data_IF_294424425830
#
_entry.id   IF_294424425830
#
_cell.length_a   1.000
_cell.length_b   1.000
_cell.length_c   1.000
_cell.angle_alpha   90.00
_cell.angle_beta   90.00
_cell.angle_gamma   90.00
#
_symmetry.space_group_name_H-M   'P 1'
#
loop_
_entity.id
_entity.type
_entity.pdbx_description
1 polymer ?
#
# COMPACT_ATOMS: atom_id res chain seq x y z
N UNK A 1 -70.41 -31.96 -42.56
CA UNK A 1 -70.62 -31.92 -43.71
C UNK A 1 -69.13 -32.43 -44.04
N UNK A 2 -68.87 -34.23 -44.03
CA UNK A 2 -67.71 -34.43 -44.97
C UNK A 2 -66.24 -34.19 -44.63
N UNK A 3 -65.23 -34.78 -43.86
CA UNK A 3 -64.25 -36.01 -44.58
C UNK A 3 -63.68 -35.54 -45.27
N UNK A 4 -62.51 -35.46 -44.92
CA UNK A 4 -61.42 -36.84 -45.77
C UNK A 4 -60.15 -37.00 -44.50
N UNK A 5 -60.13 -37.68 -44.50
CA UNK A 5 -58.87 -38.12 -43.81
C UNK A 5 -57.39 -38.11 -44.95
N UNK A 6 -56.17 -37.83 -44.49
CA UNK A 6 -55.05 -39.01 -45.02
C UNK A 6 -54.37 -38.56 -44.06
N UNK A 7 -53.92 -40.61 -43.89
CA UNK A 7 -52.68 -40.78 -43.56
C UNK A 7 -51.65 -40.96 -44.86
N UNK A 8 -50.29 -40.53 -44.17
CA UNK A 8 -49.09 -40.66 -44.63
C UNK A 8 -48.03 -41.10 -43.55
N UNK A 9 -47.73 -42.55 -44.12
CA UNK A 9 -46.48 -42.72 -43.37
C UNK A 9 -44.48 -42.56 -44.28
N UNK A 10 -44.00 -42.36 -43.52
CA UNK A 10 -42.94 -42.01 -43.91
C UNK A 10 -41.71 -42.44 -43.14
N UNK A 11 -40.95 -43.35 -43.39
CA UNK A 11 -39.72 -43.79 -42.49
C UNK A 11 -38.78 -42.58 -41.60
N UNK A 12 -38.49 -43.80 -41.01
CA UNK A 12 -37.78 -43.46 -40.01
C UNK A 12 -36.07 -43.17 -41.02
N UNK A 13 -35.12 -42.37 -41.21
CA UNK A 13 -33.58 -42.03 -41.22
C UNK A 13 -32.99 -41.98 -40.26
N UNK A 14 -33.10 -42.89 -39.53
CA UNK A 14 -31.60 -42.69 -38.22
C UNK A 14 -29.94 -42.19 -38.82
N UNK A 15 -30.03 -40.85 -38.88
CA UNK A 15 -28.87 -39.82 -38.57
C UNK A 15 -28.36 -40.55 -37.66
N UNK A 16 -27.35 -40.91 -37.50
CA UNK A 16 -26.67 -41.11 -36.03
C UNK A 16 -25.19 -39.67 -36.10
N UNK A 17 -25.86 -38.28 -35.46
CA UNK A 17 -25.36 -37.30 -35.32
C UNK A 17 -24.61 -37.36 -33.86
N UNK A 18 -22.88 -37.30 -34.45
CA UNK A 18 -21.93 -37.22 -33.51
C UNK A 18 -22.39 -36.37 -32.33
N UNK A 19 -22.63 -36.32 -31.00
CA UNK A 19 -22.75 -35.25 -29.95
C UNK A 19 -21.51 -34.51 -29.74
N UNK A 20 -21.22 -33.49 -31.20
CA UNK A 20 -20.29 -32.30 -30.07
C UNK A 20 -20.81 -32.15 -28.63
N UNK A 21 -19.96 -32.36 -27.90
CA UNK A 21 -19.96 -32.02 -26.26
C UNK A 21 -19.77 -30.70 -26.25
N UNK A 22 -20.60 -29.61 -26.21
CA UNK A 22 -20.39 -28.28 -25.94
C UNK A 22 -19.44 -28.11 -24.84
N UNK A 23 -18.49 -28.27 -24.30
CA UNK A 23 -17.59 -27.85 -23.54
C UNK A 23 -18.03 -26.37 -23.32
N UNK A 24 -18.87 -26.29 -21.98
CA UNK A 24 -19.64 -25.01 -21.84
C UNK A 24 -17.55 -24.34 -21.34
N UNK A 25 -17.36 -23.34 -22.42
CA UNK A 25 -15.92 -22.45 -22.07
C UNK A 25 -16.21 -22.04 -20.93
N UNK A 26 -15.46 -21.87 -19.36
CA UNK A 26 -15.56 -21.74 -18.27
C UNK A 26 -15.09 -20.70 -18.49
N UNK A 27 -15.94 -19.54 -17.83
CA UNK A 27 -15.43 -18.22 -18.19
C UNK A 27 -13.96 -17.98 -18.00
N UNK A 28 -12.81 -17.42 -18.59
CA UNK A 28 -11.49 -17.43 -18.05
C UNK A 28 -11.30 -16.22 -17.42
N UNK A 29 -11.87 -15.54 -17.71
CA UNK A 29 -11.98 -14.14 -16.62
C UNK A 29 -13.10 -13.80 -15.37
N UNK A 30 -13.22 -12.98 -14.68
CA UNK A 30 -13.63 -12.36 -13.13
C UNK A 30 -14.07 -11.27 -13.49
N UNK A 31 -14.64 -10.34 -12.70
CA UNK A 31 -14.40 -8.96 -12.64
C UNK A 31 -14.14 -9.27 -10.32
N UNK A 32 -13.37 -8.30 -10.11
CA UNK A 32 -12.88 -7.86 -8.76
C UNK A 32 -12.71 -6.34 -8.39
N UNK A 33 -13.28 -6.32 -7.76
CA UNK A 33 -13.41 -4.49 -7.14
C UNK A 33 -12.44 -4.51 -6.10
N UNK A 34 -11.78 -2.77 -6.39
CA UNK A 34 -10.98 -2.60 -5.04
C UNK A 34 -10.80 -0.88 -5.36
N UNK A 35 -11.72 -0.10 -4.03
CA UNK A 35 -12.06 1.16 -4.01
C UNK A 35 -13.48 1.55 -4.91
N UNK A 36 -13.32 2.29 -5.41
CA UNK A 36 -14.24 2.68 -6.52
C UNK A 36 -14.38 2.03 -8.19
N UNK A 37 -12.71 1.07 -7.65
CA UNK A 37 -12.60 0.64 -9.68
C UNK A 37 -13.14 -0.84 -9.53
N UNK A 38 -13.19 -1.15 -10.68
CA UNK A 38 -13.58 -2.67 -11.02
C UNK A 38 -12.96 -3.23 -11.88
N UNK A 39 -12.10 -3.99 -12.28
CA UNK A 39 -10.90 -4.85 -12.91
C UNK A 39 -11.24 -6.09 -13.39
N UNK A 40 -10.98 -6.74 -14.52
CA UNK A 40 -11.71 -7.77 -15.37
C UNK A 40 -9.65 -8.63 -14.87
N UNK A 41 -9.88 -9.92 -14.60
CA UNK A 41 -8.88 -10.96 -14.21
C UNK A 41 -9.02 -12.03 -14.75
N UNK A 42 -8.04 -12.78 -14.99
CA UNK A 42 -7.87 -14.38 -14.62
C UNK A 42 -9.22 -14.69 -13.61
N UNK A 43 -9.95 -15.72 -14.33
CA UNK A 43 -10.75 -16.07 -13.17
C UNK A 43 -9.72 -16.90 -11.86
N UNK A 44 -8.43 -17.80 -12.47
CA UNK A 44 -7.49 -18.47 -11.09
C UNK A 44 -6.32 -17.54 -11.84
N UNK A 45 -5.39 -16.55 -11.64
CA UNK A 45 -4.72 -16.11 -11.91
C UNK A 45 -3.40 -17.16 -10.97
N UNK A 46 -2.35 -17.59 -12.15
CA UNK A 46 -1.33 -18.37 -11.37
C UNK A 46 -0.29 -18.07 -11.30
N UNK A 47 0.01 -16.98 -12.54
CA UNK A 47 1.21 -16.18 -13.08
C UNK A 47 1.78 -14.20 -12.77
N UNK A 48 1.05 -14.75 -11.06
CA UNK A 48 1.38 -13.17 -10.70
C UNK A 48 2.58 -12.32 -10.26
N UNK A 49 2.64 -11.50 -11.11
CA UNK A 49 3.89 -10.28 -10.83
C UNK A 49 3.57 -9.23 -9.55
N UNK A 50 4.02 -8.68 -8.61
CA UNK A 50 3.51 -7.52 -8.11
C UNK A 50 5.29 -6.78 -8.13
N UNK A 51 4.94 -5.35 -8.44
CA UNK A 51 5.87 -4.58 -9.00
C UNK A 51 6.23 -3.95 -7.63
N UNK A 52 5.99 -4.34 -6.59
CA UNK A 52 6.13 -4.06 -4.59
C UNK A 52 6.36 -4.84 -4.08
N UNK A 53 7.62 -5.03 -3.51
CA UNK A 53 8.12 -5.75 -2.35
C UNK A 53 6.63 -5.93 -0.90
N UNK A 54 6.45 -4.38 -0.61
CA UNK A 54 5.41 -5.33 0.37
C UNK A 54 3.97 -5.08 0.16
N UNK A 55 3.85 -4.78 -1.28
CA UNK A 55 2.51 -5.80 -2.17
C UNK A 55 2.78 -8.04 -2.25
N UNK A 56 4.06 -8.01 -2.51
CA UNK A 56 4.48 -9.25 -2.38
C UNK A 56 4.33 -9.89 -1.16
N UNK A 57 4.56 -9.56 -0.53
CA UNK A 57 5.09 -9.69 1.38
C UNK A 57 2.89 -10.18 1.54
N UNK A 58 1.90 -8.99 1.14
CA UNK A 58 0.69 -9.43 1.25
C UNK A 58 0.11 -10.46 0.65
N UNK A 59 0.99 -10.59 -0.62
CA UNK A 59 0.32 -11.82 -1.75
C UNK A 59 0.74 -13.32 -0.67
N UNK A 60 1.89 -13.04 -0.36
CA UNK A 60 1.89 -14.58 0.44
C UNK A 60 1.46 -14.91 2.32
N UNK A 61 1.75 -13.30 2.47
CA UNK A 61 0.60 -13.28 3.95
C UNK A 61 -0.59 -13.75 3.67
N UNK A 62 -1.60 -13.74 2.45
CA UNK A 62 -3.07 -14.35 2.46
C UNK A 62 -2.88 -15.76 1.58
N UNK A 63 -1.56 -15.85 1.40
CA UNK A 63 -1.66 -17.36 0.80
C UNK A 63 -1.54 -17.65 -0.55
N UNK A 64 -1.58 -16.30 -1.35
CA UNK A 64 -1.18 -16.13 -2.78
C UNK A 64 0.45 -16.66 -2.78
N UNK A 65 0.71 -16.48 -4.28
CA UNK A 65 2.06 -16.63 -4.78
C UNK A 65 2.22 -15.80 -6.19
N UNK A 66 3.67 -15.22 -5.80
CA UNK A 66 4.36 -14.53 -6.78
C UNK A 66 5.65 -15.05 -7.84
N UNK A 67 5.48 -15.31 -9.10
CA UNK A 67 6.86 -15.72 -9.93
C UNK A 67 7.81 -14.67 -9.61
N UNK A 68 7.95 -13.73 -9.77
CA UNK A 68 8.80 -12.51 -9.90
C UNK A 68 9.03 -11.60 -8.73
N UNK A 69 9.66 -10.95 -8.27
CA UNK A 69 10.10 -10.02 -6.87
C UNK A 69 10.63 -8.67 -8.09
N UNK A 70 10.79 -8.04 -7.30
CA UNK A 70 11.70 -6.31 -7.42
C UNK A 70 12.79 -6.33 -6.40
N UNK A 71 13.88 -5.76 -6.99
CA UNK A 71 14.79 -5.46 -6.02
C UNK A 71 14.41 -5.08 -4.62
N UNK A 72 15.27 -5.61 -3.64
CA UNK A 72 15.15 -4.81 -2.33
C UNK A 72 16.21 -4.72 -1.38
N UNK A 73 16.67 -3.55 -0.92
CA UNK A 73 18.06 -3.20 0.04
C UNK A 73 17.34 -3.84 1.68
N UNK A 74 16.30 -4.49 1.78
CA UNK A 74 15.83 -5.43 2.86
C UNK A 74 15.84 -6.93 2.33
N UNK A 75 16.16 -7.24 3.77
CA UNK A 75 15.68 -8.96 3.60
C UNK A 75 14.57 -8.88 3.51
N UNK A 76 14.12 -10.08 2.50
CA UNK A 76 12.87 -10.61 2.30
C UNK A 76 12.78 -11.73 2.95
N UNK A 77 11.32 -12.35 2.99
CA UNK A 77 11.42 -13.87 3.56
C UNK A 77 11.66 -14.49 2.12
N UNK A 78 11.95 -15.86 2.96
CA UNK A 78 13.33 -16.59 1.76
C UNK A 78 12.54 -17.30 0.38
N UNK A 79 10.80 -17.39 0.69
CA UNK A 79 10.03 -17.56 -0.54
C UNK A 79 9.87 -16.15 -1.45
N UNK A 80 10.30 -15.30 -1.17
CA UNK A 80 9.94 -13.81 -1.86
C UNK A 80 11.34 -13.84 -2.24
N UNK A 81 12.82 -13.88 -1.66
CA UNK A 81 13.69 -13.79 -1.69
C UNK A 81 14.74 -15.07 -3.21
N UNK A 82 14.07 -15.97 -3.05
CA UNK A 82 13.96 -16.96 -3.95
C UNK A 82 13.44 -16.71 -5.56
N UNK A 83 12.73 -15.76 -5.30
CA UNK A 83 12.15 -15.91 -7.12
C UNK A 83 13.57 -14.54 -7.90
N UNK A 84 13.30 -15.20 -9.38
CA UNK A 84 13.53 -14.26 -10.24
C UNK A 84 13.84 -12.80 -10.28
N UNK A 85 15.01 -11.46 -9.78
CA UNK A 85 14.48 -10.51 -9.94
C UNK A 85 14.05 -9.72 -10.87
N UNK A 86 13.34 -8.59 -11.43
CA UNK A 86 12.80 -8.02 -12.67
C UNK A 86 13.34 -6.38 -12.37
N UNK A 87 14.16 -6.20 -11.42
CA UNK A 87 14.55 -4.78 -11.74
C UNK A 87 13.99 -3.82 -10.37
N UNK A 88 14.10 -2.97 -10.13
CA UNK A 88 13.66 -1.64 -9.23
C UNK A 88 12.14 -1.77 -8.80
N UNK A 89 11.57 -1.66 -8.31
CA UNK A 89 10.34 -1.19 -8.44
C UNK A 89 10.17 0.16 -9.69
N UNK A 90 10.92 1.29 -9.28
CA UNK A 90 10.18 2.26 -10.26
C UNK A 90 10.82 2.06 -11.42
N UNK A 91 11.58 1.07 -11.96
CA UNK A 91 12.01 1.05 -13.01
C UNK A 91 12.46 -0.60 -13.34
N UNK A 92 11.19 -1.38 -13.52
CA UNK A 92 11.48 -2.91 -13.43
C UNK A 92 11.64 -3.28 -15.03
N UNK A 93 12.87 -4.12 -15.25
CA UNK A 93 12.84 -4.53 -16.77
C UNK A 93 11.78 -5.30 -17.20
N UNK A 94 10.76 -4.45 -18.18
CA UNK A 94 9.90 -4.83 -18.53
C UNK A 94 9.75 -6.02 -19.53
N UNK A 95 11.18 -6.38 -20.80
CA UNK A 95 11.33 -7.09 -21.35
C UNK A 95 10.82 -8.70 -20.57
N UNK A 96 12.10 -8.41 -19.44
CA UNK A 96 12.17 -9.55 -18.62
C UNK A 96 10.65 -10.16 -17.95
N UNK A 97 10.03 -8.75 -17.31
CA UNK A 97 8.64 -8.75 -17.10
C UNK A 97 7.36 -9.87 -18.22
N UNK A 98 7.76 -9.18 -19.59
CA UNK A 98 6.61 -9.74 -20.15
C UNK A 98 7.55 -11.46 -20.82
N UNK A 99 8.32 -11.60 -20.96
CA UNK A 99 9.00 -12.65 -21.06
C UNK A 99 8.27 -14.09 -19.98
N UNK A 100 8.01 -13.54 -18.45
CA UNK A 100 7.88 -14.52 -17.73
C UNK A 100 5.92 -14.84 -18.27
N UNK A 101 5.55 -14.37 -19.05
CA UNK A 101 4.55 -14.37 -19.54
C UNK A 101 3.12 -14.35 -17.99
N UNK A 102 3.27 -13.40 -17.54
CA UNK A 102 2.20 -13.22 -16.12
C UNK A 102 0.90 -13.19 -16.69
N UNK A 103 -0.06 -13.76 -16.21
CA UNK A 103 -1.74 -13.73 -16.39
C UNK A 103 -1.95 -12.57 -15.35
N UNK A 104 -1.83 -11.99 -14.44
CA UNK A 104 -1.38 -10.82 -13.60
C UNK A 104 -0.62 -9.92 -12.99
N UNK A 105 0.08 -8.66 -13.54
CA UNK A 105 0.40 -7.79 -12.93
C UNK A 105 -0.29 -7.18 -11.91
N UNK A 106 0.63 -6.37 -10.23
CA UNK A 106 -0.41 -5.79 -9.64
C UNK A 106 1.34 -5.05 -9.48
N UNK A 107 0.39 -3.46 -9.73
CA UNK A 107 1.81 -2.50 -9.55
C UNK A 107 0.95 -1.10 -8.40
N UNK A 108 1.51 0.18 -8.62
CA UNK A 108 1.26 1.32 -7.79
C UNK A 108 1.09 2.49 -9.25
N UNK A 109 0.02 3.25 -9.27
CA UNK A 109 -0.05 3.92 -9.97
C UNK A 109 0.77 4.88 -10.11
N UNK A 110 1.46 5.58 -9.32
CA UNK A 110 2.41 6.63 -8.88
C UNK A 110 4.12 6.67 -9.55
N UNK A 111 4.31 4.91 -10.22
CA UNK A 111 5.17 4.36 -10.65
C UNK A 111 5.39 3.89 -11.56
N UNK A 112 3.82 3.28 -12.35
CA UNK A 112 3.57 1.84 -12.94
C UNK A 112 2.83 2.43 -14.41
N UNK A 113 1.84 3.79 -13.90
CA UNK A 113 1.08 3.87 -15.09
C UNK A 113 1.65 4.18 -16.24
N UNK A 114 3.55 4.33 -16.13
CA UNK A 114 3.92 4.77 -17.31
C UNK A 114 4.02 3.45 -18.50
N UNK A 115 3.83 2.49 -17.55
CA UNK A 115 4.06 1.39 -18.41
C UNK A 115 2.93 0.59 -18.99
N UNK A 116 1.91 1.16 -18.14
CA UNK A 116 0.31 0.25 -18.59
C UNK A 116 0.09 -0.32 -20.17
N UNK A 117 0.49 1.00 -20.73
CA UNK A 117 0.21 0.37 -22.42
C UNK A 117 1.13 -0.20 -23.07
N UNK A 118 2.46 -0.83 -22.39
CA UNK A 118 3.21 -1.61 -22.57
C UNK A 118 2.68 -2.74 -22.16
N UNK A 119 2.08 -3.30 -21.42
CA UNK A 119 1.37 -4.26 -20.61
C UNK A 119 -0.05 -4.57 -21.15
N UNK A 120 -1.05 -3.48 -21.18
CA UNK A 120 -2.10 -4.19 -22.60
C UNK A 120 -1.81 -4.33 -23.78
N UNK A 121 -0.42 -3.34 -24.48
CA UNK A 121 -0.10 -3.99 -26.11
C UNK A 121 0.51 -5.64 -26.14
N UNK A 122 0.92 -6.44 -24.69
CA UNK A 122 1.27 -7.90 -24.72
C UNK A 122 0.14 -8.41 -23.52
N UNK A 123 -1.45 -8.39 -23.65
CA UNK A 123 -2.30 -9.02 -23.37
C UNK A 123 -2.15 -8.92 -21.94
N UNK A 124 -1.22 -8.49 -20.83
CA UNK A 124 -1.10 -8.63 -19.77
C UNK A 124 -2.21 -7.87 -18.66
N UNK A 125 -3.06 -8.70 -17.85
CA UNK A 125 -4.60 -7.77 -17.10
C UNK A 125 -3.05 -7.20 -16.23
N UNK A 126 -3.63 -6.07 -15.64
CA UNK A 126 -3.17 -5.42 -14.53
C UNK A 126 -3.90 -4.40 -14.07
N UNK A 127 -3.63 -4.37 -12.37
CA UNK A 127 -4.74 -3.86 -11.42
C UNK A 127 -3.03 -2.46 -11.05
N UNK A 128 -3.80 -1.56 -11.09
CA UNK A 128 -2.33 -0.30 -10.37
C UNK A 128 -3.34 0.14 -9.07
N UNK A 129 -2.81 0.18 -8.15
CA UNK A 129 -3.29 -0.31 -6.87
C UNK A 129 -3.23 1.19 -6.10
N UNK A 130 -3.72 1.84 -5.63
CA UNK A 130 -3.90 2.65 -4.86
C UNK A 130 -3.49 2.61 -3.34
N UNK A 131 -2.04 2.12 -2.65
CA UNK A 131 -1.88 2.01 -1.93
C UNK A 131 -0.72 2.90 -1.22
N UNK A 132 -1.20 4.15 -0.88
CA UNK A 132 -0.54 5.47 -0.38
C UNK A 132 -0.92 5.59 1.12
N UNK A 133 -1.51 5.25 1.92
CA UNK A 133 -1.95 5.73 3.07
C UNK A 133 -2.31 4.03 4.37
N UNK A 134 -1.68 3.89 5.47
CA UNK A 134 -1.69 2.94 6.30
C UNK A 134 -3.25 2.24 5.94
N UNK A 135 -4.49 2.81 5.88
CA UNK A 135 -5.73 2.98 5.38
C UNK A 135 -6.21 1.58 4.67
N UNK A 136 -5.46 1.44 3.57
CA UNK A 136 -5.45 0.85 2.65
C UNK A 136 -4.70 -0.48 2.71
N UNK A 137 -4.37 -0.66 3.74
CA UNK A 137 -3.81 -1.99 4.24
C UNK A 137 -4.63 -3.46 4.16
N UNK A 138 -5.87 -3.53 4.68
CA UNK A 138 -7.13 -4.02 4.99
C UNK A 138 -7.86 -3.92 3.71
N UNK A 139 -8.05 -2.95 2.67
CA UNK A 139 -8.53 -3.00 1.52
C UNK A 139 -8.00 -3.95 0.39
N UNK A 140 -6.43 -4.01 0.78
CA UNK A 140 -5.21 -4.77 -0.26
C UNK A 140 -5.71 -6.01 0.16
N UNK A 141 -5.40 -6.26 1.23
CA UNK A 141 -5.24 -8.07 1.79
C UNK A 141 -6.96 -8.23 1.44
N UNK A 142 -7.98 -7.89 1.55
CA UNK A 142 -8.74 -7.79 0.92
C UNK A 142 -8.86 -8.71 -0.13
N UNK A 143 -8.43 -7.54 -0.74
CA UNK A 143 -8.33 -7.96 -2.84
C UNK A 143 -7.47 -8.95 -2.84
N UNK A 144 -6.60 -8.97 -2.11
CA UNK A 144 -5.41 -10.10 -2.58
C UNK A 144 -6.11 -11.61 -2.40
N UNK A 145 -7.03 -11.54 -0.65
CA UNK A 145 -7.83 -13.25 -0.37
C UNK A 145 -8.77 -13.10 -1.92
N UNK A 146 -9.51 -12.30 -2.28
CA UNK A 146 -10.22 -12.38 -2.98
C UNK A 146 -9.79 -13.10 -5.03
N UNK A 147 -8.66 -12.22 -4.55
CA UNK A 147 -7.37 -12.46 -6.05
C UNK A 147 -7.22 -13.77 -6.30
N UNK A 148 -6.92 -14.44 -4.72
CA UNK A 148 -6.20 -15.98 -4.92
C UNK A 148 -7.28 -16.72 -4.46
N UNK A 149 -8.58 -16.62 -3.72
CA UNK A 149 -9.51 -17.22 -3.41
C UNK A 149 -8.70 -18.05 -2.28
N UNK A 150 -8.44 -17.21 -1.36
CA UNK A 150 -8.30 -17.29 0.34
C UNK A 150 -8.51 -16.80 0.91
N UNK A 151 -9.50 -15.81 1.15
CA UNK A 151 -10.53 -15.02 1.90
C UNK A 151 -10.66 -15.43 3.16
N UNK A 152 -10.94 -16.50 3.58
CA UNK A 152 -10.54 -17.09 5.01
C UNK A 152 -9.09 -16.42 5.63
N UNK A 153 -8.06 -17.14 4.45
CA UNK A 153 -6.56 -16.43 5.34
C UNK A 153 -6.75 -14.97 5.32
N UNK A 154 -6.91 -14.37 4.43
CA UNK A 154 -6.99 -12.98 4.66
C UNK A 154 -7.84 -12.36 5.66
N UNK A 155 -9.27 -12.71 5.91
CA UNK A 155 -9.86 -12.70 7.08
C UNK A 155 -8.79 -12.88 8.56
N UNK A 156 -7.82 -13.65 8.52
CA UNK A 156 -7.44 -14.11 9.70
C UNK A 156 -6.22 -13.46 9.92
N UNK A 157 -5.57 -12.96 8.42
CA UNK A 157 -4.51 -11.64 8.68
C UNK A 157 -4.90 -10.39 8.96
N UNK A 158 -6.22 -10.14 8.70
CA UNK A 158 -6.95 -8.81 8.92
C UNK A 158 -7.44 -8.74 10.21
N UNK A 159 -7.84 -10.13 10.70
CA UNK A 159 -7.71 -9.85 12.66
C UNK A 159 -6.31 -9.58 13.33
N UNK A 160 -5.73 -10.24 12.96
CA UNK A 160 -4.21 -10.29 13.70
C UNK A 160 -3.95 -9.08 13.27
N UNK A 161 -3.57 -8.22 12.36
CA UNK A 161 -3.31 -6.96 12.23
C UNK A 161 -3.96 -5.34 13.05
N UNK A 162 -5.42 -5.89 12.93
CA UNK A 162 -6.20 -5.14 13.73
C UNK A 162 -6.23 -5.43 14.92
N UNK A 163 -5.31 -6.52 15.92
CA UNK A 163 -5.42 -6.58 16.93
C UNK A 163 -4.42 -5.85 17.49
N UNK A 164 -3.07 -6.19 16.86
CA UNK A 164 -1.82 -5.46 17.25
C UNK A 164 -1.94 -4.32 17.14
N UNK A 165 -2.94 -3.26 16.04
CA UNK A 165 -3.21 -2.03 16.33
C UNK A 165 -3.64 -1.80 17.33
N UNK A 166 -4.62 -2.19 17.65
CA UNK A 166 -5.16 -2.19 18.79
C UNK A 166 -4.58 -2.09 20.51
N UNK A 167 -3.72 -3.18 20.58
CA UNK A 167 -2.44 -3.69 21.15
C UNK A 167 -1.30 -2.07 21.43
N UNK A 168 -0.81 -2.02 20.35
CA UNK A 168 -0.42 -0.30 20.13
C UNK A 168 -1.04 0.53 20.82
N UNK A 169 -2.68 0.98 20.39
CA UNK A 169 -3.25 1.98 20.67
C UNK A 169 -3.38 2.16 22.53
N UNK A 170 -3.97 0.68 22.92
CA UNK A 170 -3.81 0.45 24.40
C UNK A 170 -2.81 0.98 25.05
N UNK A 171 -1.45 0.95 24.08
CA UNK A 171 0.03 0.81 25.23
C UNK A 171 0.16 2.72 25.28
N UNK A 172 -0.54 3.08 24.86
CA UNK A 172 -0.69 5.06 25.02
C UNK A 172 -0.70 5.48 26.36
N UNK A 173 0.12 6.58 26.78
CA UNK A 173 -0.66 7.07 28.42
C UNK A 173 -1.33 7.63 28.19
N UNK A 174 -2.74 7.53 29.01
CA UNK A 174 -3.92 8.61 28.98
C UNK A 174 -3.82 10.16 29.14
N UNK A 175 -2.73 10.27 30.30
CA UNK A 175 -2.37 11.07 31.52
C UNK A 175 -1.20 11.94 30.88
N UNK A 176 -0.71 11.62 29.95
CA UNK A 176 0.56 12.00 29.05
C UNK A 176 0.22 12.75 27.98
N UNK A 177 -0.54 13.59 27.16
CA UNK A 177 -0.64 14.22 26.16
C UNK A 177 0.01 15.15 25.83
N UNK A 178 1.09 14.99 24.22
CA UNK A 178 2.20 14.88 23.53
C UNK A 178 1.62 15.55 22.22
N UNK A 179 2.21 16.88 22.10
CA UNK A 179 1.66 17.27 20.77
C UNK A 179 2.85 17.38 19.81
N UNK A 180 3.07 16.76 18.74
CA UNK A 180 4.06 16.11 17.78
C UNK A 180 3.81 17.16 16.30
N UNK A 181 5.19 17.80 15.85
CA UNK A 181 4.96 18.14 14.28
C UNK A 181 5.79 16.86 13.47
N UNK A 182 4.80 16.83 12.36
CA UNK A 182 5.26 16.00 11.21
C UNK A 182 5.83 16.60 10.25
N UNK A 183 7.17 16.40 10.38
CA UNK A 183 7.66 17.25 8.70
C UNK A 183 8.16 16.65 7.76
N UNK A 184 8.43 16.84 6.54
CA UNK A 184 8.72 16.13 5.35
C UNK A 184 10.51 16.96 4.65
N UNK A 185 11.46 16.67 4.98
CA UNK A 185 12.34 17.03 4.68
C UNK A 185 13.08 16.35 2.83
N UNK A 186 13.24 17.06 1.83
CA UNK A 186 13.65 16.92 0.97
C UNK A 186 14.76 17.86 0.17
N UNK A 187 15.64 17.59 -0.40
CA UNK A 187 16.71 18.43 -1.07
C UNK A 187 16.27 19.81 -1.47
N UNK A 188 14.79 19.84 -1.57
CA UNK A 188 14.45 21.35 -2.07
C UNK A 188 13.58 22.12 -0.93
N UNK A 189 13.10 21.30 -0.34
CA UNK A 189 12.21 22.26 0.48
C UNK A 189 11.54 20.94 2.31
N UNK A 190 11.15 21.81 3.02
CA UNK A 190 10.59 21.43 4.22
C UNK A 190 9.17 21.78 4.27
N UNK A 191 8.47 20.47 4.39
CA UNK A 191 6.98 20.70 4.70
C UNK A 191 6.38 20.09 5.44
N UNK A 192 5.25 20.24 6.01
CA UNK A 192 4.18 19.18 7.10
C UNK A 192 3.67 18.11 6.65
N UNK A 193 4.04 16.74 6.86
CA UNK A 193 2.76 15.89 6.59
C UNK A 193 1.10 16.07 7.27
N UNK A 194 0.42 16.22 5.80
CA UNK A 194 -1.15 15.67 6.26
C UNK A 194 -1.24 14.46 6.50
N UNK A 195 -2.73 13.92 7.27
CA UNK A 195 -3.50 12.57 7.45
C UNK A 195 -2.94 12.04 6.22
N UNK A 196 -3.05 12.54 4.58
CA UNK A 196 -2.45 11.39 3.29
C UNK A 196 -1.44 10.69 3.44
N UNK A 197 -0.36 11.21 4.22
CA UNK A 197 1.17 10.72 4.42
C UNK A 197 1.36 9.49 5.44
N UNK A 198 2.15 9.09 5.24
CA UNK A 198 2.24 7.53 6.08
C UNK A 198 2.23 7.78 7.73
N UNK A 199 3.15 8.68 8.06
CA UNK A 199 3.82 9.09 9.55
C UNK A 199 2.66 9.84 10.16
N UNK A 200 2.25 10.76 9.48
CA UNK A 200 0.78 11.50 9.87
C UNK A 200 -0.30 11.02 9.92
N UNK A 201 -0.66 9.89 9.45
CA UNK A 201 -1.72 8.73 8.99
C UNK A 201 -1.41 7.94 10.06
N UNK A 202 -0.25 7.55 10.88
CA UNK A 202 0.11 6.58 12.24
C UNK A 202 -0.35 7.62 13.43
N UNK A 203 0.32 8.57 13.09
CA UNK A 203 0.23 9.42 14.45
C UNK A 203 -1.39 9.84 14.47
N UNK A 204 -2.45 10.38 13.81
CA UNK A 204 -3.29 10.72 13.45
C UNK A 204 -4.61 9.08 14.33
N UNK A 205 -4.14 8.31 13.67
CA UNK A 205 -4.58 6.34 13.99
C UNK A 205 -4.66 6.46 15.52
N UNK A 206 -3.11 6.66 15.97
CA UNK A 206 -2.90 6.38 17.36
C UNK A 206 -3.54 7.76 17.97
N UNK A 207 -4.57 8.30 17.18
CA UNK A 207 -5.02 9.83 18.30
C UNK A 207 -4.07 10.77 19.03
N UNK A 208 -2.58 10.74 18.35
CA UNK A 208 -1.79 11.73 19.04
C UNK A 208 -1.99 13.19 18.41
N UNK A 209 -1.65 13.80 19.08
CA UNK A 209 -2.08 15.27 18.18
C UNK A 209 -1.10 16.00 17.47
N UNK A 210 -1.45 15.82 16.01
CA UNK A 210 -0.50 16.45 15.31
C UNK A 210 -1.11 17.74 14.91
N UNK A 211 0.28 19.14 15.90
CA UNK A 211 -0.27 20.06 15.55
C UNK A 211 -0.55 21.25 14.07
N UNK A 212 0.22 20.18 12.71
CA UNK A 212 -0.09 20.26 11.05
C UNK A 212 -1.85 20.51 10.84
N UNK A 213 -2.52 19.74 11.43
CA UNK A 213 -3.86 19.08 11.59
C UNK A 213 -4.57 20.23 11.71
N UNK A 214 -4.31 20.99 12.55
CA UNK A 214 -4.88 22.22 13.33
C UNK A 214 -5.50 23.67 12.20
N UNK A 215 -4.30 22.97 10.83
CA UNK A 215 -4.06 24.58 10.29
C UNK A 215 -4.24 24.02 8.64
N UNK A 216 -4.90 22.60 8.57
CA UNK A 216 -5.47 22.06 7.69
C UNK A 216 -7.04 22.50 6.99
N UNK A 217 -7.18 22.58 5.50
CA UNK A 217 -8.46 23.03 5.41
C UNK A 217 -9.58 21.91 5.28
N UNK A 218 -10.48 21.52 5.08
CA UNK A 218 -11.81 20.86 4.50
C UNK A 218 -11.35 20.60 3.37
N UNK A 219 -11.41 18.80 2.90
CA UNK A 219 -10.67 19.06 1.75
C UNK A 219 -9.05 18.86 1.38
N UNK A 220 -7.94 18.42 2.40
CA UNK A 220 -6.52 18.35 2.18
C UNK A 220 -6.75 16.81 1.12
N UNK A 221 -6.23 17.20 -0.22
CA UNK A 221 -5.93 16.74 -1.29
C UNK A 221 -4.60 16.01 -1.35
N UNK A 222 -3.41 16.80 -0.39
CA UNK A 222 -1.85 16.58 -0.88
C UNK A 222 -1.60 15.70 0.31
N UNK A 223 -0.30 14.83 0.29
CA UNK A 223 0.02 14.69 1.40
C UNK A 223 1.01 15.26 2.14
N UNK A 224 2.06 16.46 1.67
CA UNK A 224 2.22 17.69 2.20
C UNK A 224 1.54 18.55 2.23
N UNK A 225 1.75 19.93 3.41
CA UNK A 225 1.72 21.33 3.17
C UNK A 225 2.67 22.33 2.96
N UNK A 226 2.83 23.57 2.69
CA UNK A 226 3.82 24.12 3.05
C UNK A 226 3.69 24.43 4.70
N UNK A 227 4.75 24.46 5.39
CA UNK A 227 4.71 24.69 7.34
C UNK A 227 5.51 25.81 7.03
N UNK A 228 5.35 27.06 7.87
CA UNK A 228 6.85 27.88 8.23
C UNK A 228 7.13 27.72 9.51
N UNK A 229 8.29 27.99 9.18
CA UNK A 229 9.46 28.06 11.08
C UNK A 229 8.18 29.19 11.64
N UNK A 230 7.50 29.98 11.37
CA UNK A 230 7.01 30.98 12.42
C UNK A 230 5.63 29.88 12.97
N UNK A 231 5.23 29.62 11.79
CA UNK A 231 3.79 28.62 12.25
C UNK A 231 4.19 27.56 13.24
N UNK A 232 5.15 26.35 13.20
CA UNK A 232 6.07 26.16 13.91
C UNK A 232 6.60 26.36 15.33
N UNK A 233 6.58 27.81 15.53
CA UNK A 233 6.79 28.39 16.44
C UNK A 233 5.99 28.74 17.95
N UNK A 234 4.78 29.39 16.79
CA UNK A 234 3.86 29.62 17.62
C UNK A 234 3.22 28.37 18.17
N UNK A 235 2.95 26.91 17.30
CA UNK A 235 2.21 25.89 17.95
C UNK A 235 3.30 24.94 18.57
N UNK A 236 4.90 25.06 18.95
CA UNK A 236 5.69 24.74 20.02
C UNK A 236 5.59 23.14 19.97
N UNK A 237 5.30 22.55 19.15
CA UNK A 237 5.15 21.03 19.91
C UNK A 237 6.59 20.53 20.54
N UNK A 238 5.96 19.24 21.54
CA UNK A 238 7.00 18.73 22.12
C UNK A 238 7.90 17.64 21.58
N UNK A 239 7.33 17.32 20.11
CA UNK A 239 8.14 16.49 19.25
C UNK A 239 8.15 17.45 17.63
N UNK A 240 9.60 17.25 17.80
CA UNK A 240 9.40 17.07 15.46
C UNK A 240 9.89 16.27 15.32
N UNK A 241 8.95 15.10 14.46
CA UNK A 241 9.30 13.97 13.85
C UNK A 241 9.88 14.34 12.41
N UNK A 242 11.13 13.93 11.93
CA UNK A 242 11.56 14.50 10.28
C UNK A 242 11.32 12.93 9.38
N UNK A 243 10.57 12.91 8.82
CA UNK A 243 10.26 12.11 7.38
C UNK A 243 11.39 12.57 6.66
N UNK A 244 12.15 11.61 5.91
CA UNK A 244 13.29 12.37 4.83
C UNK A 244 13.60 11.49 3.80
N UNK A 245 13.57 12.15 2.29
CA UNK A 245 12.89 11.42 1.14
C UNK A 245 14.33 12.20 -0.01
N UNK A 246 14.86 11.86 -0.24
CA UNK A 246 16.31 12.03 -1.08
C UNK A 246 17.68 11.85 -1.09
N UNK A 247 18.27 12.41 -1.48
CA UNK A 247 19.73 12.48 -0.56
C UNK A 247 20.20 13.17 0.66
N UNK A 248 20.56 12.63 1.15
CA UNK A 248 21.27 12.79 2.65
C UNK A 248 21.75 14.49 2.73
N UNK A 249 23.26 14.71 1.73
CA UNK A 249 23.22 15.48 2.03
C UNK A 249 22.79 16.99 0.65
N UNK A 250 21.73 16.86 0.47
CA UNK A 250 20.98 17.63 -0.46
C UNK A 250 19.60 18.05 0.92
N UNK A 251 18.96 17.12 1.61
CA UNK A 251 18.08 16.97 2.85
C UNK A 251 19.08 18.01 3.71
N UNK A 252 20.58 17.81 4.10
CA UNK A 252 20.78 18.16 5.33
C UNK A 252 20.89 20.08 5.03
N UNK A 253 21.64 20.00 3.65
CA UNK A 253 21.30 21.48 3.34
C UNK A 253 20.31 22.67 3.78
N UNK A 254 19.10 21.57 3.20
CA UNK A 254 18.18 22.34 3.11
C UNK A 254 17.76 22.39 4.03
N UNK A 255 17.80 21.34 5.40
CA UNK A 255 17.02 21.69 6.52
C UNK A 255 17.87 22.48 7.42
N UNK A 256 19.34 22.57 7.16
CA UNK A 256 19.84 23.81 7.81
C UNK A 256 19.33 25.28 7.31
N UNK A 257 19.45 24.95 5.72
CA UNK A 257 18.81 26.25 5.20
C UNK A 257 17.64 26.80 5.78
N UNK A 258 16.59 26.41 6.15
CA UNK A 258 15.35 26.40 6.33
C UNK A 258 14.70 26.66 7.36
N UNK A 259 15.54 25.81 8.46
CA UNK A 259 15.08 25.67 9.63
C UNK A 259 16.39 25.69 10.82
N UNK A 260 17.83 24.87 11.02
CA UNK A 260 18.18 25.39 12.10
C UNK A 260 19.13 26.30 11.61
N UNK A 261 19.69 27.49 10.94
CA UNK A 261 19.96 28.25 11.05
C UNK A 261 19.06 29.78 10.92
N UNK A 262 18.19 29.86 11.82
CA UNK A 262 17.13 30.51 11.64
C UNK A 262 17.42 30.40 13.43
N UNK A 263 17.43 31.51 14.04
CA UNK A 263 17.63 31.53 15.35
C UNK A 263 16.42 31.63 16.22
N UNK A 264 14.77 31.47 15.61
CA UNK A 264 13.76 31.13 16.08
C UNK A 264 13.49 29.48 16.31
N UNK A 265 14.35 28.29 15.53
CA UNK A 265 14.54 27.06 15.75
C UNK A 265 14.78 27.16 17.12
N UNK A 266 15.90 27.27 17.76
CA UNK A 266 16.55 27.33 18.87
C UNK A 266 15.47 27.74 19.95
N UNK A 267 13.87 28.42 19.87
CA UNK A 267 13.39 29.06 21.04
C UNK A 267 12.30 27.66 20.78
N UNK A 268 11.86 26.73 20.21
CA UNK A 268 11.19 25.22 19.97
C UNK A 268 11.42 24.51 21.50
N UNK A 269 10.31 24.24 22.03
CA UNK A 269 10.82 23.28 23.10
C UNK A 269 11.41 21.96 22.71
N UNK A 270 10.74 21.50 21.52
CA UNK A 270 11.32 20.50 20.73
C UNK A 270 13.01 20.00 20.77
N UNK A 271 13.52 21.54 20.41
CA UNK A 271 14.55 21.69 20.48
C UNK A 271 15.52 21.54 21.26
N UNK A 272 14.70 22.70 22.34
CA UNK A 272 15.81 22.63 24.11
C UNK A 272 15.33 21.48 24.13
N UNK A 273 14.36 20.15 23.70
CA UNK A 273 14.64 18.91 25.18
C UNK A 273 14.68 17.79 23.85
N UNK A 274 15.93 18.35 22.42
CA UNK A 274 16.75 17.16 22.12
C UNK A 274 15.74 16.10 21.36
N UNK A 275 14.13 16.87 21.29
CA UNK A 275 13.29 16.29 20.23
C UNK A 275 13.03 16.51 19.48
N UNK A 276 14.00 16.42 18.00
CA UNK A 276 13.63 16.32 16.67
C UNK A 276 14.26 15.29 16.27
N UNK A 277 13.80 14.45 15.91
CA UNK A 277 14.05 12.99 15.88
C UNK A 277 13.58 12.39 14.43
N UNK A 278 14.75 12.47 13.23
CA UNK A 278 14.48 11.89 11.92
C UNK A 278 14.33 10.19 11.94
N UNK A 279 12.95 10.32 11.54
CA UNK A 279 12.60 8.59 11.28
C UNK A 279 13.60 8.15 10.06
N UNK A 280 13.46 6.59 10.32
CA UNK A 280 13.82 5.69 8.87
C UNK A 280 12.89 5.34 8.20
N UNK A 281 13.20 6.16 6.46
CA UNK A 281 12.37 5.87 5.64
C UNK A 281 11.61 5.15 5.18
N UNK A 282 12.30 3.53 5.25
CA UNK A 282 11.69 2.16 5.20
C UNK A 282 10.13 1.84 5.79
N UNK A 283 10.00 3.17 7.00
CA UNK A 283 8.85 2.12 8.11
C UNK A 283 8.10 4.01 8.17
N UNK A 284 8.47 4.81 7.65
CA UNK A 284 7.63 6.14 7.83
C UNK A 284 7.63 6.73 6.25
N UNK A 285 8.57 6.85 5.36
CA UNK A 285 8.18 7.37 3.75
C UNK A 285 7.08 6.55 3.43
N UNK A 286 7.34 5.40 3.25
CA UNK A 286 6.74 4.16 2.33
C UNK A 286 5.66 3.58 3.71
N UNK A 287 4.37 2.82 2.40
CA UNK A 287 3.62 2.05 3.76
C UNK A 287 4.72 0.74 3.77
N UNK A 288 4.82 0.52 5.03
CA UNK A 288 5.06 -0.66 5.66
C UNK A 288 3.87 -1.70 5.71
N UNK A 289 3.14 -2.03 4.93
CA UNK A 289 2.15 -2.43 5.16
C UNK A 289 1.82 -3.38 6.34
N UNK A 290 2.21 -4.72 6.27
CA UNK A 290 1.96 -5.69 7.21
C UNK A 290 2.80 -5.37 8.47
N UNK A 291 3.95 -4.20 8.35
CA UNK A 291 5.00 -4.15 9.04
C UNK A 291 4.10 -2.90 10.13
N UNK A 292 2.73 -2.08 9.62
CA UNK A 292 2.24 -0.90 10.12
C UNK A 292 2.36 -1.05 11.39
N UNK A 293 1.70 -1.94 11.95
CA UNK A 293 1.59 -2.29 13.76
C UNK A 293 3.23 -1.83 14.21
N UNK A 294 4.28 -2.58 13.94
CA UNK A 294 5.73 -2.60 14.50
C UNK A 294 5.99 -1.54 14.61
N UNK A 295 5.81 0.10 13.47
CA UNK A 295 6.08 0.80 13.18
C UNK A 295 5.08 1.89 13.88
N UNK A 296 4.29 1.95 14.29
CA UNK A 296 3.38 2.42 15.10
C UNK A 296 3.84 1.97 16.34
N UNK A 297 4.00 1.06 17.03
CA UNK A 297 4.73 0.17 17.93
C UNK A 297 5.80 1.23 18.26
N UNK A 298 7.11 1.45 16.77
CA UNK A 298 8.34 2.42 17.39
C UNK A 298 7.94 3.80 17.65
N UNK A 299 6.83 4.38 17.06
CA UNK A 299 6.60 6.20 17.01
C UNK A 299 6.11 5.90 18.92
N UNK A 300 5.03 4.82 19.06
CA UNK A 300 4.94 5.16 20.73
C UNK A 300 6.13 5.06 21.35
N UNK A 301 6.99 3.96 21.14
CA UNK A 301 8.33 4.45 21.76
C UNK A 301 9.17 5.49 21.82
N UNK A 302 9.25 5.94 20.86
CA UNK A 302 9.96 7.51 20.39
C UNK A 302 8.87 8.33 21.09
N UNK A 303 7.84 8.42 21.11
CA UNK A 303 7.32 9.77 21.34
C UNK A 303 7.01 9.40 23.22
N UNK A 304 6.50 8.35 23.84
CA UNK A 304 6.42 8.41 25.25
C UNK A 304 7.51 7.25 25.79
N UNK A 305 8.25 6.69 24.93
CA UNK A 305 9.42 5.41 25.57
C UNK A 305 8.58 4.53 26.11
N UNK A 306 7.17 4.00 25.79
CA UNK A 306 6.70 2.56 26.03
C UNK A 306 7.13 1.56 24.82
N UNK A 307 7.85 0.70 25.70
CA UNK A 307 7.88 -0.76 24.22
C UNK A 307 6.66 -1.25 24.72
N UNK A 308 5.99 -1.52 23.08
CA UNK A 308 4.95 -2.30 23.04
C UNK A 308 5.54 -3.84 22.70
N UNK A 309 4.90 -5.14 23.13
CA UNK A 309 5.56 -6.18 22.53
C UNK A 309 3.89 -6.40 21.75
N UNK A 310 4.25 -7.31 20.41
CA UNK A 310 3.25 -7.28 19.57
C UNK A 310 3.56 -9.08 19.80
N UNK A 311 2.14 -9.65 19.75
CA UNK A 311 2.57 -11.29 19.54
C UNK A 311 3.43 -11.50 18.17
N UNK A 312 4.22 -12.55 17.71
CA UNK A 312 4.56 -12.90 16.65
C UNK A 312 3.90 -13.01 15.66
#
# INVERSE_FOLDING_TARGET
MKICSAVLLSTALLFGGCGKTNTTSTETTRTVSYQDQSYTIPTNPSKVVALSNSISKMIYAVGGKAIARVESNEKLPSEIESLPSIGHTATPNMEQLVGLHPDLVLGLPSQHEKFKGQLDSNNIPSILINYDGINDNIPLLTLLGNIFHTEDKAKSVIEDYNKKIDTVKASIPKDKPVKVAVLRATGKSVTAETPLAITASMVHELGITNVVEQHLKDNVTSKTVPYSLETLTVDNPDIILVVTMGKKDEINATFAKEMTSNPAWNQLQAVKNDKVIFLPSQWFLLNPGLETPEAMAELVKIIYGVKVQLDK
#
